data_IF_375910747471
#
_entry.id   IF_375910747471
#
_cell.length_a   1.000
_cell.length_b   1.000
_cell.length_c   1.000
_cell.angle_alpha   90.00
_cell.angle_beta   90.00
_cell.angle_gamma   90.00
#
_symmetry.space_group_name_H-M   'P 1'
#
loop_
_entity.id
_entity.type
_entity.pdbx_description
1 polymer ?
#
# COMPACT_ATOMS: atom_id res chain seq x y z
N UNK A 1 14.57 -9.61 33.68
CA UNK A 1 14.70 -10.65 32.69
C UNK A 1 13.26 -10.84 31.81
N UNK A 2 12.51 -10.73 31.94
CA UNK A 2 11.04 -10.75 30.97
C UNK A 2 11.24 -9.73 30.19
N UNK A 3 11.58 -8.08 30.83
CA UNK A 3 11.33 -7.15 29.60
C UNK A 3 12.93 -7.51 28.53
N UNK A 4 13.91 -7.99 29.07
CA UNK A 4 15.40 -8.29 28.34
C UNK A 4 14.64 -9.25 27.37
N UNK A 5 14.10 -10.21 27.34
CA UNK A 5 13.50 -11.20 26.34
C UNK A 5 12.93 -11.03 25.56
N UNK A 6 11.59 -9.82 26.05
CA UNK A 6 11.05 -9.36 24.89
C UNK A 6 11.37 -8.64 24.22
N UNK A 7 12.49 -7.67 24.52
CA UNK A 7 13.13 -6.66 23.88
C UNK A 7 13.74 -7.60 22.60
N UNK A 8 14.61 -8.57 22.90
CA UNK A 8 15.57 -9.17 21.99
C UNK A 8 14.51 -10.35 20.93
N UNK A 9 13.62 -10.69 21.43
CA UNK A 9 12.80 -11.33 20.90
C UNK A 9 12.09 -10.13 19.36
N UNK A 10 11.27 -8.90 19.81
CA UNK A 10 11.39 -8.12 19.38
C UNK A 10 12.55 -7.39 18.11
N UNK A 11 13.54 -7.47 18.17
CA UNK A 11 14.37 -7.32 17.82
C UNK A 11 14.67 -7.97 16.86
N UNK A 12 14.89 -9.57 16.52
CA UNK A 12 14.79 -10.38 15.57
C UNK A 12 13.30 -10.59 14.65
N UNK A 13 12.39 -10.46 15.55
CA UNK A 13 11.48 -10.19 14.56
C UNK A 13 11.36 -8.73 13.73
N UNK A 14 11.85 -7.87 14.03
CA UNK A 14 11.56 -6.66 13.07
C UNK A 14 12.95 -7.22 12.20
N UNK A 15 14.17 -7.15 12.12
CA UNK A 15 15.31 -7.80 11.45
C UNK A 15 14.50 -9.23 10.02
N UNK A 16 13.72 -9.78 10.76
CA UNK A 16 12.51 -11.23 9.88
C UNK A 16 12.07 -10.64 8.71
N UNK A 17 10.98 -9.36 9.61
CA UNK A 17 9.96 -8.47 8.71
C UNK A 17 10.74 -7.82 7.36
N UNK A 18 11.83 -7.10 7.92
CA UNK A 18 13.04 -6.62 7.24
C UNK A 18 13.12 -7.55 5.97
N UNK A 19 13.79 -8.37 6.12
CA UNK A 19 14.14 -9.51 5.54
C UNK A 19 13.06 -9.60 4.50
N UNK A 20 12.03 -10.40 4.97
CA UNK A 20 10.77 -11.17 4.42
C UNK A 20 10.00 -9.42 3.37
N UNK A 21 10.23 -8.36 3.54
CA UNK A 21 9.71 -7.39 3.14
C UNK A 21 10.63 -7.32 1.70
N UNK A 22 11.71 -7.48 2.01
CA UNK A 22 12.83 -7.61 1.01
C UNK A 22 12.76 -8.00 -0.65
N UNK A 23 13.05 -10.06 0.39
CA UNK A 23 12.24 -11.00 -0.59
C UNK A 23 10.94 -10.86 -1.39
N UNK A 24 9.94 -10.31 -0.83
CA UNK A 24 8.52 -10.01 -1.31
C UNK A 24 8.68 -8.91 -2.82
N UNK A 25 9.39 -8.21 -1.79
CA UNK A 25 9.22 -6.80 -2.87
C UNK A 25 10.39 -7.35 -4.06
N UNK A 26 10.95 -8.21 -4.10
CA UNK A 26 12.11 -8.69 -5.11
C UNK A 26 11.56 -9.40 -5.81
N UNK A 27 10.27 -10.15 -5.20
CA UNK A 27 9.59 -11.42 -5.96
C UNK A 27 8.39 -10.35 -6.83
N UNK A 28 7.61 -8.97 -6.01
CA UNK A 28 6.90 -8.72 -6.63
C UNK A 28 7.44 -8.20 -8.03
N UNK A 29 8.75 -7.47 -8.41
CA UNK A 29 9.41 -6.98 -9.16
C UNK A 29 9.64 -8.01 -10.68
N UNK A 30 10.22 -9.14 -10.25
CA UNK A 30 10.56 -10.06 -10.65
C UNK A 30 9.24 -10.63 -11.44
N UNK A 31 8.24 -10.99 -10.82
CA UNK A 31 7.09 -11.73 -11.42
C UNK A 31 5.81 -10.97 -11.02
N UNK A 32 5.46 -9.72 -11.60
CA UNK A 32 4.55 -8.88 -11.47
C UNK A 32 3.35 -9.54 -11.63
N UNK A 33 3.16 -9.93 -12.99
CA UNK A 33 1.86 -11.19 -13.42
C UNK A 33 1.74 -12.17 -12.43
N UNK A 34 1.99 -12.69 -11.70
CA UNK A 34 2.10 -13.33 -11.25
C UNK A 34 1.29 -12.88 -9.72
N UNK A 35 1.72 -11.81 -9.80
CA UNK A 35 1.06 -11.26 -8.30
C UNK A 35 -0.30 -10.86 -8.46
N UNK A 36 -0.41 -9.84 -9.65
CA UNK A 36 -1.85 -9.36 -10.33
C UNK A 36 -3.04 -10.74 -10.05
N UNK A 37 -2.44 -11.80 -10.87
CA UNK A 37 -3.15 -12.98 -10.96
C UNK A 37 -3.64 -13.59 -9.40
N UNK A 38 -2.92 -13.73 -8.77
CA UNK A 38 -2.85 -14.37 -7.09
C UNK A 38 -4.13 -13.64 -6.64
N UNK A 39 -3.27 -11.99 -6.65
CA UNK A 39 -4.33 -10.89 -5.99
C UNK A 39 -5.86 -10.86 -6.62
N UNK A 40 -6.54 -11.01 -7.72
CA UNK A 40 -7.44 -11.21 -8.26
C UNK A 40 -8.40 -12.58 -8.28
N UNK A 41 -7.37 -13.75 -8.22
CA UNK A 41 -8.03 -15.61 -8.02
C UNK A 41 -9.08 -14.78 -6.18
N UNK A 42 -8.07 -14.17 -5.50
CA UNK A 42 -8.29 -13.90 -4.02
C UNK A 42 -9.61 -13.45 -3.64
N UNK A 43 -9.59 -11.88 -4.50
CA UNK A 43 -10.72 -11.14 -4.53
C UNK A 43 -12.06 -11.82 -5.63
N UNK A 44 -11.57 -12.85 -6.20
CA UNK A 44 -12.87 -13.61 -7.11
C UNK A 44 -13.86 -14.25 -6.15
N UNK A 45 -12.47 -15.16 -5.29
CA UNK A 45 -12.80 -16.09 -4.54
C UNK A 45 -13.36 -15.61 -3.18
N UNK A 46 -13.45 -14.47 -2.95
CA UNK A 46 -14.10 -13.64 -1.70
C UNK A 46 -15.37 -13.07 -2.21
N UNK A 47 -15.38 -12.56 -3.68
CA UNK A 47 -16.95 -12.73 -4.13
C UNK A 47 -17.82 -13.35 -4.41
N UNK A 48 -17.33 -14.52 -4.90
CA UNK A 48 -18.20 -15.78 -4.89
C UNK A 48 -18.55 -15.85 -3.13
N UNK A 49 -17.43 -16.32 -2.36
CA UNK A 49 -18.29 -16.56 -1.09
C UNK A 49 -19.02 -15.54 -0.48
N UNK A 50 -19.33 -14.09 -0.63
CA UNK A 50 -20.02 -13.22 -0.27
C UNK A 50 -21.48 -13.48 -0.84
N UNK A 51 -21.14 -13.53 -2.41
CA UNK A 51 -21.89 -13.92 -3.24
C UNK A 51 -23.24 -15.32 -2.36
N UNK A 52 -22.32 -16.19 -2.10
CA UNK A 52 -23.19 -17.85 -1.76
C UNK A 52 -23.76 -17.30 -0.16
N UNK A 53 -22.76 -16.46 0.22
CA UNK A 53 -22.87 -16.07 2.00
C UNK A 53 -24.37 -15.33 1.82
N UNK A 54 -24.40 -14.46 1.00
CA UNK A 54 -25.68 -13.40 1.00
C UNK A 54 -27.21 -14.26 -0.15
N UNK A 55 -27.04 -15.09 -0.87
CA UNK A 55 -28.02 -15.83 -1.35
C UNK A 55 -28.52 -16.72 -0.24
N UNK A 56 -27.81 -17.35 0.71
CA UNK A 56 -28.38 -18.35 2.00
C UNK A 56 -28.99 -17.52 2.76
N UNK A 57 -28.80 -16.26 3.26
CA UNK A 57 -29.49 -15.14 3.84
C UNK A 57 -30.21 -14.54 3.37
N UNK A 58 -30.72 -14.89 2.32
CA UNK A 58 -32.09 -14.31 1.83
C UNK A 58 -33.33 -14.92 2.25
N UNK A 59 -33.39 -15.93 2.48
CA UNK A 59 -34.35 -16.38 2.95
C UNK A 59 -34.91 -16.51 5.03
N UNK A 60 -33.67 -15.35 5.07
CA UNK A 60 -33.36 -15.00 7.07
C UNK A 60 -33.80 -13.53 7.01
N UNK A 61 -33.82 -12.72 5.52
CA UNK A 61 -33.65 -11.32 6.21
C UNK A 61 -34.89 -10.36 5.75
N UNK A 62 -36.14 -10.81 5.32
CA UNK A 62 -37.12 -9.52 4.87
C UNK A 62 -38.53 -10.57 3.97
N UNK A 63 -39.66 -9.90 4.55
CA UNK A 63 -40.50 -10.83 4.28
C UNK A 63 -41.01 -9.57 3.00
N UNK A 64 -40.33 -8.97 2.54
CA UNK A 64 -40.20 -7.31 1.43
C UNK A 64 -40.17 -8.31 0.30
N UNK A 65 -40.78 -8.75 -0.90
CA UNK A 65 -40.76 -9.12 -2.03
C UNK A 65 -39.53 -8.09 -3.09
N UNK A 66 -39.29 -6.76 -2.87
CA UNK A 66 -38.88 -5.90 -3.65
C UNK A 66 -37.19 -5.93 -3.12
N UNK A 67 -36.97 -6.13 -1.77
CA UNK A 67 -35.83 -6.20 -1.25
C UNK A 67 -34.74 -7.49 -1.58
N UNK A 68 -35.94 -8.85 -1.12
CA UNK A 68 -35.42 -9.87 -1.59
C UNK A 68 -34.89 -10.47 -3.06
N UNK A 69 -35.29 -9.13 -4.17
CA UNK A 69 -35.15 -9.52 -5.02
C UNK A 69 -33.91 -8.88 -5.50
N UNK A 70 -33.81 -7.26 -5.36
CA UNK A 70 -32.70 -6.99 -5.53
C UNK A 70 -30.94 -7.76 -4.91
N UNK A 71 -31.21 -8.27 -3.70
CA UNK A 71 -30.49 -8.78 -2.89
C UNK A 71 -29.70 -9.95 -3.58
N UNK A 72 -30.95 -10.84 -4.37
CA UNK A 72 -30.70 -12.00 -5.29
C UNK A 72 -29.89 -11.86 -6.29
N UNK A 73 -30.21 -10.61 -7.34
CA UNK A 73 -29.57 -10.43 -8.33
C UNK A 73 -28.08 -10.10 -7.88
N UNK A 74 -27.94 -8.89 -6.84
CA UNK A 74 -26.35 -8.69 -6.55
C UNK A 74 -25.89 -10.23 -6.40
N UNK A 75 -26.32 -10.73 -5.62
CA UNK A 75 -25.88 -11.89 -5.05
C UNK A 75 -25.13 -13.04 -6.44
N UNK A 76 -26.11 -13.20 -7.18
CA UNK A 76 -25.78 -13.71 -8.41
C UNK A 76 -24.89 -12.82 -9.45
N UNK A 77 -24.97 -11.77 -9.27
CA UNK A 77 -23.81 -11.06 -10.18
C UNK A 77 -22.35 -10.98 -9.32
N UNK A 78 -22.40 -10.82 -7.94
CA UNK A 78 -21.02 -11.78 -7.54
C UNK A 78 -20.39 -12.54 -7.88
N UNK A 79 -21.57 -13.50 -7.43
CA UNK A 79 -21.06 -15.00 -7.82
C UNK A 79 -20.18 -15.06 -9.55
N UNK A 80 -21.02 -14.76 -10.37
CA UNK A 80 -20.62 -14.83 -11.80
C UNK A 80 -19.48 -13.90 -11.96
N UNK A 81 -19.26 -12.67 -11.50
CA UNK A 81 -18.20 -11.86 -11.57
C UNK A 81 -16.67 -12.34 -10.62
N UNK A 82 -17.12 -12.88 -9.89
CA UNK A 82 -15.96 -13.74 -8.61
C UNK A 82 -15.64 -14.96 -9.79
N UNK A 83 -16.32 -15.81 -10.33
CA UNK A 83 -16.07 -17.24 -11.18
C UNK A 83 -15.36 -16.27 -12.51
N UNK A 84 -15.54 -15.70 -12.98
CA UNK A 84 -15.08 -15.21 -14.21
C UNK A 84 -13.63 -14.33 -13.71
N UNK A 85 -13.61 -14.02 -12.54
CA UNK A 85 -12.14 -13.38 -11.67
C UNK A 85 -11.26 -14.93 -11.83
N UNK A 86 -11.76 -15.64 -10.94
CA UNK A 86 -10.78 -16.83 -10.49
C UNK A 86 -10.24 -17.46 -12.01
N UNK A 87 -11.43 -17.98 -13.01
CA UNK A 87 -11.45 -18.64 -13.98
C UNK A 87 -10.50 -17.58 -15.61
N UNK A 88 -10.19 -16.08 -15.29
CA UNK A 88 -9.58 -15.66 -16.45
C UNK A 88 -8.97 -14.44 -15.53
N UNK A 89 -8.53 -14.77 -14.70
CA UNK A 89 -7.91 -13.70 -13.83
C UNK A 89 -6.73 -12.58 -14.35
N UNK A 90 -6.05 -13.12 -15.61
CA UNK A 90 -5.62 -11.70 -16.43
C UNK A 90 -6.69 -11.06 -17.00
N UNK A 91 -7.61 -11.71 -18.19
CA UNK A 91 -8.16 -10.91 -18.82
C UNK A 91 -9.32 -9.52 -17.73
N UNK A 92 -9.96 -10.50 -16.59
CA UNK A 92 -10.45 -9.65 -15.81
C UNK A 92 -10.02 -8.30 -15.12
N UNK A 93 -8.46 -8.82 -14.79
CA UNK A 93 -7.28 -7.65 -14.50
C UNK A 93 -7.31 -6.64 -15.19
N UNK A 94 -6.56 -6.87 -16.76
CA UNK A 94 -6.95 -6.27 -17.79
C UNK A 94 -7.76 -5.28 -18.20
N UNK A 95 -8.88 -5.80 -17.80
CA UNK A 95 -10.07 -5.48 -17.98
C UNK A 95 -10.48 -4.21 -17.32
N UNK A 96 -10.31 -4.72 -15.92
CA UNK A 96 -10.98 -3.79 -14.94
C UNK A 96 -9.77 -2.47 -14.93
N UNK A 97 -8.77 -2.85 -15.21
CA UNK A 97 -7.88 -2.12 -15.25
C UNK A 97 -7.98 -0.41 -16.40
N UNK A 98 -8.15 -0.91 -17.09
CA UNK A 98 -8.33 -0.40 -18.60
C UNK A 98 -9.62 0.47 -18.41
N UNK A 99 -10.74 -0.07 -17.84
CA UNK A 99 -12.09 0.61 -17.93
C UNK A 99 -11.93 2.12 -16.35
N UNK A 100 -10.90 1.59 -15.66
CA UNK A 100 -10.82 2.60 -14.48
C UNK A 100 -9.88 3.60 -14.75
N UNK A 101 -8.36 3.44 -15.85
CA UNK A 101 -7.64 4.26 -16.71
C UNK A 101 -8.76 5.23 -17.07
N UNK A 102 -9.82 4.69 -18.14
CA UNK A 102 -10.26 5.55 -18.92
C UNK A 102 -11.06 6.09 -18.17
N UNK A 103 -11.63 5.96 -17.67
CA UNK A 103 -12.56 6.49 -16.37
C UNK A 103 -12.07 8.04 -16.09
N UNK A 104 -10.33 7.49 -15.17
CA UNK A 104 -9.78 8.36 -15.03
C UNK A 104 -9.31 10.21 -15.84
N UNK A 105 -9.11 8.89 -17.01
CA UNK A 105 -8.79 10.05 -18.10
C UNK A 105 -9.64 10.66 -18.63
N UNK A 106 -11.34 10.34 -18.37
CA UNK A 106 -12.37 11.25 -18.87
C UNK A 106 -12.51 12.08 -17.69
N UNK A 107 -12.34 11.65 -16.35
CA UNK A 107 -12.18 12.78 -15.43
C UNK A 107 -11.64 13.85 -15.70
N UNK A 108 -10.01 13.50 -15.85
CA UNK A 108 -8.63 14.81 -16.27
C UNK A 108 -9.48 15.39 -17.41
N UNK A 109 -9.73 14.81 -18.23
CA UNK A 109 -10.29 15.66 -19.06
C UNK A 109 -11.20 16.69 -19.26
N UNK A 110 -12.78 16.35 -18.20
CA UNK A 110 -13.46 17.14 -17.70
C UNK A 110 -13.05 18.07 -16.68
N UNK A 111 -12.05 18.01 -16.33
CA UNK A 111 -11.28 18.71 -15.01
C UNK A 111 -10.39 19.60 -15.77
N UNK A 112 -9.67 19.38 -16.44
CA UNK A 112 -9.22 20.38 -17.48
C UNK A 112 -10.07 21.35 -18.40
N UNK A 113 -11.13 20.89 -18.89
CA UNK A 113 -12.10 21.66 -19.29
C UNK A 113 -12.64 22.76 -18.12
N UNK A 114 -13.25 22.42 -16.89
CA UNK A 114 -13.56 22.83 -16.36
C UNK A 114 -12.76 24.06 -15.27
N UNK A 115 -11.33 24.01 -15.39
CA UNK A 115 -10.45 24.74 -15.44
C UNK A 115 -10.16 25.82 -16.74
N UNK A 116 -10.34 25.43 -17.83
CA UNK A 116 -10.34 26.53 -18.51
C UNK A 116 -11.28 27.27 -18.64
N UNK A 117 -12.86 27.27 -18.29
CA UNK A 117 -13.98 27.67 -18.35
C UNK A 117 -13.90 28.63 -16.99
N UNK A 118 -13.46 28.15 -15.54
CA UNK A 118 -12.77 28.83 -14.66
C UNK A 118 -12.04 30.17 -14.70
N UNK A 119 -10.84 29.53 -15.83
CA UNK A 119 -9.97 31.10 -16.39
C UNK A 119 -10.22 31.72 -16.77
N UNK A 120 -11.48 31.68 -18.01
CA UNK A 120 -12.33 32.08 -18.52
C UNK A 120 -13.13 33.60 -17.88
N UNK A 121 -14.07 33.06 -17.02
CA UNK A 121 -14.67 33.67 -15.70
C UNK A 121 -13.98 34.45 -14.96
N UNK A 122 -12.49 34.04 -14.57
CA UNK A 122 -11.30 34.35 -13.89
C UNK A 122 -10.82 36.07 -14.24
N UNK A 123 -10.97 36.03 -15.79
CA UNK A 123 -10.19 36.86 -16.54
C UNK A 123 -9.60 38.13 -16.01
N UNK A 124 -10.35 38.91 -15.41
CA UNK A 124 -10.73 40.19 -15.05
C UNK A 124 -9.97 39.82 -13.41
N UNK A 125 -9.94 39.18 -12.51
CA UNK A 125 -9.22 39.19 -11.28
C UNK A 125 -7.92 38.99 -11.30
N UNK A 126 -7.01 39.39 -10.20
CA UNK A 126 -5.55 39.64 -10.25
C UNK A 126 -5.06 38.40 -9.61
N UNK A 127 -5.62 37.49 -10.09
CA UNK A 127 -4.98 36.05 -9.70
C UNK A 127 -3.97 35.56 -10.89
N UNK A 128 -2.82 35.18 -10.72
CA UNK A 128 -1.89 34.51 -11.55
C UNK A 128 -2.36 33.71 -12.62
N UNK A 129 -2.76 33.69 -13.54
CA UNK A 129 -3.48 33.06 -14.61
C UNK A 129 -2.26 31.84 -14.90
N UNK A 130 -0.89 31.92 -15.28
CA UNK A 130 0.19 31.55 -15.70
C UNK A 130 -0.16 30.27 -14.72
N UNK A 131 0.26 30.04 -13.45
CA UNK A 131 -0.04 28.76 -12.70
C UNK A 131 -1.04 27.94 -13.35
N UNK A 132 -2.05 28.76 -13.43
CA UNK A 132 -3.70 28.40 -13.54
C UNK A 132 -3.72 27.32 -15.27
N UNK A 133 -3.13 28.17 -15.81
CA UNK A 133 -3.18 27.61 -17.24
C UNK A 133 -1.98 26.59 -17.64
N UNK A 134 -0.99 26.36 -16.51
CA UNK A 134 -0.19 25.69 -16.93
C UNK A 134 -0.32 24.08 -16.24
N UNK A 135 -0.84 23.96 -15.41
CA UNK A 135 -1.57 22.92 -14.93
C UNK A 135 -2.94 22.72 -15.32
N UNK A 136 -3.58 23.11 -15.73
CA UNK A 136 -4.77 22.66 -17.13
C UNK A 136 -4.26 21.84 -18.12
N UNK A 137 -3.36 22.58 -18.59
CA UNK A 137 -2.85 22.18 -19.78
C UNK A 137 -1.45 20.83 -19.20
N UNK A 138 -0.98 20.51 -18.19
CA UNK A 138 -0.60 19.53 -17.55
C UNK A 138 -1.65 17.95 -17.44
N UNK A 139 -2.68 18.26 -16.61
CA UNK A 139 -3.91 17.73 -16.68
C UNK A 139 -4.39 17.18 -17.86
N UNK A 140 -4.44 17.57 -18.79
CA UNK A 140 -4.65 17.48 -20.55
C UNK A 140 -3.70 16.73 -20.87
N UNK A 141 -2.45 16.99 -20.55
CA UNK A 141 -1.48 15.94 -21.37
C UNK A 141 -1.56 14.91 -20.66
N UNK A 142 -1.66 14.71 -19.46
CA UNK A 142 -1.97 13.55 -18.59
C UNK A 142 -3.16 12.28 -18.94
N UNK A 143 -4.49 13.50 -19.18
CA UNK A 143 -5.01 12.70 -19.81
C UNK A 143 -5.12 12.17 -21.05
N UNK A 144 -4.41 12.75 -22.50
CA UNK A 144 -4.17 12.25 -23.40
C UNK A 144 -3.07 10.78 -23.15
N UNK A 145 -1.97 11.20 -22.35
CA UNK A 145 -0.90 9.72 -22.43
C UNK A 145 -1.98 8.46 -21.81
N UNK A 146 -2.85 8.72 -20.99
CA UNK A 146 -3.79 7.65 -19.97
C UNK A 146 -4.53 7.49 -21.23
N UNK A 147 -5.25 8.11 -22.22
CA UNK A 147 -5.73 7.34 -23.17
C UNK A 147 -5.38 6.74 -24.17
N UNK A 148 -3.40 6.99 -24.54
CA UNK A 148 -3.08 5.95 -25.52
C UNK A 148 -2.23 4.79 -24.97
N UNK A 149 -2.03 4.86 -23.42
CA UNK A 149 -0.86 3.83 -23.07
C UNK A 149 -1.62 3.18 -21.82
N UNK A 150 -3.27 2.32 -21.89
CA UNK A 150 -3.37 2.15 -20.57
C UNK A 150 -3.24 0.79 -19.92
N UNK A 151 -2.93 0.20 -20.51
CA UNK A 151 -2.69 -1.40 -20.19
C UNK A 151 -1.18 -1.69 -19.76
N UNK A 152 -0.43 -0.54 -20.73
CA UNK A 152 0.76 -1.02 -20.06
C UNK A 152 1.37 0.01 -18.81
N UNK A 153 0.47 0.53 -18.47
CA UNK A 153 0.60 1.32 -16.94
C UNK A 153 0.50 0.71 -15.41
N UNK A 154 -0.46 -0.41 -16.34
CA UNK A 154 -0.68 -1.30 -14.74
C UNK A 154 0.32 -2.39 -14.29
N UNK A 155 1.12 -2.80 -15.64
CA UNK A 155 2.44 -3.69 -15.14
C UNK A 155 2.61 -2.54 -14.38
N UNK A 156 3.72 -1.50 -15.03
CA UNK A 156 4.31 -0.52 -14.51
C UNK A 156 4.24 -0.13 -13.10
N UNK A 157 3.08 0.08 -12.46
CA UNK A 157 2.40 0.22 -11.11
C UNK A 157 3.39 -0.68 -10.48
N UNK A 158 3.16 -1.83 -10.77
CA UNK A 158 2.96 -3.26 -10.00
C UNK A 158 4.53 -3.14 -9.72
N UNK A 159 5.44 -2.89 -10.53
CA UNK A 159 7.15 -2.65 -10.73
C UNK A 159 7.36 -1.53 -9.89
N UNK A 160 6.80 -0.52 -10.15
CA UNK A 160 7.26 0.61 -9.35
C UNK A 160 6.46 0.61 -7.69
N UNK A 161 5.77 -0.19 -7.39
CA UNK A 161 5.30 -0.79 -6.24
C UNK A 161 5.68 -2.10 -5.52
N UNK A 162 6.27 -2.99 -5.92
CA UNK A 162 7.59 -3.48 -5.65
C UNK A 162 9.24 -2.89 -5.38
N UNK A 163 9.40 -2.08 -5.96
CA UNK A 163 10.28 -1.41 -5.81
C UNK A 163 10.39 -0.44 -4.67
N UNK A 164 8.63 0.02 -4.62
CA UNK A 164 8.57 0.83 -3.18
C UNK A 164 8.66 -0.29 -1.71
N UNK A 165 8.17 -1.66 -2.39
CA UNK A 165 8.27 -2.44 -1.17
C UNK A 165 9.77 -2.95 -0.55
N UNK A 166 10.86 -2.71 -1.57
CA UNK A 166 12.29 -3.16 -1.14
C UNK A 166 13.13 -1.78 -0.67
N UNK A 167 12.30 -0.60 -0.94
CA UNK A 167 12.65 0.74 -0.39
C UNK A 167 12.54 0.34 1.02
N UNK A 168 11.17 0.38 1.67
CA UNK A 168 10.55 0.41 2.98
C UNK A 168 11.55 -0.70 3.90
N UNK A 169 11.86 -2.03 3.15
CA UNK A 169 12.68 -3.38 3.22
C UNK A 169 13.70 -2.77 3.92
N UNK A 170 14.47 -2.03 2.89
CA UNK A 170 15.89 -1.79 3.46
C UNK A 170 15.72 -0.29 4.13
N UNK A 171 15.00 0.51 4.12
CA UNK A 171 14.51 1.44 5.23
C UNK A 171 14.62 1.17 6.85
N UNK A 172 13.13 0.03 7.19
CA UNK A 172 13.30 -0.69 8.27
C UNK A 172 14.36 -1.41 8.87
N UNK A 173 15.49 -2.11 8.09
CA UNK A 173 16.55 -2.75 8.00
C UNK A 173 17.62 -1.83 8.58
N UNK A 174 17.81 -0.71 8.15
CA UNK A 174 18.63 0.01 8.04
C UNK A 174 18.56 0.78 9.58
N UNK A 175 17.07 1.42 9.51
CA UNK A 175 16.83 2.02 11.18
C UNK A 175 17.14 0.98 11.90
N UNK A 176 16.92 -0.20 12.17
CA UNK A 176 17.08 -0.90 12.84
C UNK A 176 18.39 -1.44 13.37
N UNK A 177 19.42 -1.28 12.57
CA UNK A 177 20.78 -1.21 12.23
C UNK A 177 21.91 -0.33 13.24
N UNK A 178 21.35 1.12 12.84
CA UNK A 178 21.08 2.45 13.30
C UNK A 178 21.13 2.16 14.82
N UNK A 179 19.79 2.08 14.96
CA UNK A 179 19.33 2.30 16.85
C UNK A 179 20.24 1.29 17.37
N UNK A 180 20.10 0.04 16.48
CA UNK A 180 21.20 -1.24 17.35
C UNK A 180 22.46 -0.68 17.81
N UNK A 181 23.22 -0.07 16.75
CA UNK A 181 24.78 0.51 16.89
C UNK A 181 24.62 1.28 17.95
N UNK A 182 23.63 2.84 17.46
CA UNK A 182 23.71 3.84 18.93
C UNK A 182 23.26 3.17 20.54
N UNK A 183 22.31 2.49 20.61
CA UNK A 183 22.46 1.46 21.82
C UNK A 183 23.15 0.74 22.63
N UNK A 184 24.31 -0.05 21.88
CA UNK A 184 25.78 -0.39 21.95
C UNK A 184 26.88 0.45 22.53
N UNK A 185 26.96 2.12 22.02
CA UNK A 185 27.21 3.25 22.21
C UNK A 185 27.18 3.66 23.64
N UNK A 186 25.61 3.68 23.74
CA UNK A 186 25.69 4.03 25.00
C UNK A 186 25.79 3.28 26.15
N UNK A 187 25.44 2.26 25.79
CA UNK A 187 25.27 1.30 26.82
C UNK A 187 27.14 1.17 27.70
N UNK A 188 28.18 1.05 26.24
CA UNK A 188 29.39 1.03 26.42
C UNK A 188 29.99 2.20 27.45
N UNK A 189 29.19 3.43 26.60
CA UNK A 189 29.79 4.29 27.87
C UNK A 189 29.72 4.59 29.03
N UNK A 190 28.35 4.47 29.50
CA UNK A 190 27.37 3.75 31.01
C UNK A 190 28.25 3.40 31.64
N UNK A 191 28.78 1.78 31.28
CA UNK A 191 29.93 1.01 31.89
C UNK A 191 31.00 1.41 32.16
N UNK A 192 31.83 2.53 31.55
CA UNK A 192 32.99 2.87 31.70
C UNK A 192 32.80 3.89 32.48
N UNK A 193 32.10 4.86 32.75
CA UNK A 193 31.45 5.51 33.57
C UNK A 193 31.46 5.39 35.05
N UNK A 194 30.55 4.55 34.96
CA UNK A 194 30.20 3.52 36.08
C UNK A 194 31.65 3.06 36.92
N UNK A 195 32.39 2.03 35.68
CA UNK A 195 33.67 1.80 36.51
C UNK A 195 34.61 2.72 37.16
N UNK A 196 34.75 3.82 36.45
CA UNK A 196 35.64 5.18 36.41
C UNK A 196 34.79 5.65 37.92
N UNK A 197 34.24 5.57 38.27
CA UNK A 197 33.29 6.38 39.41
C UNK A 197 33.03 5.39 40.43
N UNK A 198 33.75 4.41 40.92
CA UNK A 198 33.32 3.12 41.83
C UNK A 198 35.08 3.70 42.50
N UNK A 199 34.89 4.04 43.87
CA UNK A 199 36.27 4.72 44.40
C UNK A 199 37.15 3.77 45.10
N UNK A 200 38.14 3.40 44.89
CA UNK A 200 39.22 3.03 46.10
C UNK A 200 38.71 2.80 47.19
N UNK A 201 38.16 2.04 48.07
CA UNK A 201 37.92 1.86 49.41
C UNK A 201 37.93 -0.08 49.28
N UNK A 202 39.62 0.23 49.76
CA UNK A 202 39.97 -0.95 50.70
C UNK A 202 41.65 -1.21 50.94
N UNK A 203 41.99 0.05 51.60
CA UNK A 203 43.35 -0.42 51.76
C UNK A 203 43.58 0.56 53.12
N UNK A 204 43.16 0.83 54.26
CA UNK A 204 43.56 1.31 55.39
C UNK A 204 42.59 0.77 56.74
N UNK A 205 42.94 -0.11 57.49
CA UNK A 205 42.77 -0.78 58.61
C UNK A 205 43.23 -1.76 58.65
N UNK A 206 44.85 -2.14 58.59
CA UNK A 206 45.01 -3.17 59.60
C UNK A 206 46.60 -2.70 59.74
N UNK A 207 46.45 -1.76 61.26
CA UNK A 207 48.04 -1.79 61.79
C UNK A 207 47.81 -0.68 63.52
N UNK A 208 47.33 -0.90 63.80
CA UNK A 208 47.09 -1.06 65.53
C UNK A 208 46.95 -1.91 66.26
#
# INVERSE_FOLDING_TARGET
IILFFLEDFMKKWNYFIAGLLGVLGILILIFPAFWIKLIVILLGLGAVGYGIYNFSYIKKLSDDSSYRSVIMVRSLVSIIIGLLAVILPMTVAETMWTIMIYVLAVYLVCSACLGFYGMYVLRNSDVELKNYLLENFILLAIAVFLFLVPAQLGIALVRILGLAVIAVGVFFGVSEWYINKKGKEIVTEVVETEEASSPEQTSESEEE
#
